data_IF_340962553768
#
_entry.id   IF_340962553768
#
_cell.length_a   1.000
_cell.length_b   1.000
_cell.length_c   1.000
_cell.angle_alpha   90.00
_cell.angle_beta   90.00
_cell.angle_gamma   90.00
#
_symmetry.space_group_name_H-M   'P 1'
#
loop_
_entity.id
_entity.type
_entity.pdbx_description
1 polymer ?
#
# COMPACT_ATOMS: atom_id res chain seq x y z
N UNK A 1 38.79 -1.26 66.31
CA UNK A 1 38.51 -0.26 64.83
C UNK A 1 37.57 -1.12 64.08
N UNK A 2 36.17 -1.31 63.92
CA UNK A 2 35.59 -1.88 63.06
C UNK A 2 35.38 -1.36 61.15
N UNK A 3 35.91 -1.79 60.12
CA UNK A 3 35.70 -1.44 59.18
C UNK A 3 34.19 -1.50 58.37
N UNK A 4 33.83 -0.62 58.20
CA UNK A 4 32.06 -1.00 57.81
C UNK A 4 32.56 -0.74 55.68
N UNK A 5 32.38 -2.20 55.39
CA UNK A 5 32.36 -2.20 53.84
C UNK A 5 31.23 -1.78 53.36
N UNK A 6 30.68 -0.63 52.87
CA UNK A 6 29.54 0.05 51.86
C UNK A 6 30.00 -0.89 50.96
N UNK A 7 29.07 -1.87 50.45
CA UNK A 7 29.04 -2.32 49.04
C UNK A 7 28.08 -1.69 48.89
N UNK A 8 28.17 -0.95 47.55
CA UNK A 8 27.32 -0.05 46.82
C UNK A 8 27.20 -1.21 45.71
N UNK A 9 25.28 -1.42 45.97
CA UNK A 9 24.49 -1.83 44.43
C UNK A 9 24.64 -1.13 43.46
N UNK A 10 25.00 -1.55 42.70
CA UNK A 10 24.97 -0.76 41.24
C UNK A 10 23.74 -1.30 40.61
N UNK A 11 22.18 -0.83 40.45
CA UNK A 11 21.45 -1.27 39.83
C UNK A 11 21.73 -1.00 38.16
N UNK A 12 21.70 -2.72 37.66
CA UNK A 12 21.94 -2.52 35.93
C UNK A 12 20.70 -2.15 35.52
N UNK A 13 20.22 -0.88 35.35
CA UNK A 13 18.82 -0.50 34.51
C UNK A 13 19.02 -1.37 32.97
N UNK A 14 18.65 -2.16 32.54
CA UNK A 14 18.65 -2.94 31.55
C UNK A 14 17.14 -2.66 30.81
N UNK A 15 17.59 -1.09 29.75
CA UNK A 15 16.92 -0.96 29.18
C UNK A 15 16.35 -1.65 28.56
N UNK A 16 15.20 -2.62 28.61
CA UNK A 16 14.44 -3.38 27.64
C UNK A 16 14.13 -2.76 26.17
N UNK A 17 14.91 -3.56 25.14
CA UNK A 17 14.96 -3.30 23.60
C UNK A 17 13.78 -3.32 23.01
N UNK A 18 12.52 -2.22 22.64
CA UNK A 18 11.66 -2.24 22.42
C UNK A 18 11.72 -2.98 21.32
N UNK A 19 10.49 -4.04 21.21
CA UNK A 19 9.99 -4.72 20.10
C UNK A 19 9.99 -4.16 18.19
N UNK A 20 10.67 -4.27 17.52
CA UNK A 20 10.13 -3.61 16.05
C UNK A 20 8.72 -3.90 15.78
N UNK A 21 8.72 -3.11 15.34
CA UNK A 21 7.11 -2.84 14.81
C UNK A 21 6.94 -3.81 13.60
N UNK A 22 5.80 -4.38 13.37
CA UNK A 22 6.14 -5.56 12.53
C UNK A 22 5.01 -4.98 11.11
N UNK A 23 5.79 -4.38 9.85
CA UNK A 23 5.65 -4.47 8.94
C UNK A 23 4.93 -5.55 7.91
N UNK A 24 3.87 -4.95 7.36
CA UNK A 24 3.36 -6.03 6.52
C UNK A 24 3.15 -5.15 5.45
N UNK A 25 3.40 -6.00 4.05
CA UNK A 25 3.81 -5.56 2.78
C UNK A 25 2.92 -6.46 1.93
N UNK A 26 1.71 -5.97 1.04
CA UNK A 26 1.11 -7.14 0.17
C UNK A 26 2.23 -7.48 -0.72
N UNK A 27 1.94 -8.38 -1.13
CA UNK A 27 3.46 -9.12 -2.03
C UNK A 27 3.21 -9.42 -3.41
N UNK A 28 1.65 -9.91 -3.63
CA UNK A 28 1.19 -10.18 -5.03
C UNK A 28 1.05 -9.14 -5.80
N UNK A 29 0.91 -7.88 -5.44
CA UNK A 29 1.00 -6.61 -6.15
C UNK A 29 1.92 -6.00 -5.96
N UNK A 30 2.92 -5.43 -6.84
CA UNK A 30 3.36 -4.22 -6.63
C UNK A 30 2.54 -2.76 -7.29
N UNK A 31 2.71 -1.66 -6.33
CA UNK A 31 1.75 -0.31 -6.23
C UNK A 31 2.46 0.55 -6.81
N UNK A 32 3.53 0.74 -7.60
CA UNK A 32 4.43 1.72 -8.32
C UNK A 32 3.58 3.13 -8.47
N UNK A 33 4.07 4.44 -8.58
CA UNK A 33 4.95 5.03 -7.91
C UNK A 33 5.21 4.75 -5.97
N UNK A 34 4.36 4.49 -5.33
CA UNK A 34 4.08 4.40 -4.13
C UNK A 34 4.34 3.16 -3.11
N UNK A 35 4.59 1.99 -3.88
CA UNK A 35 5.03 0.92 -2.80
C UNK A 35 5.55 -0.42 -4.05
N UNK A 36 7.28 -0.47 -4.45
CA UNK A 36 7.38 -1.45 -5.13
C UNK A 36 8.63 -1.84 -4.60
N UNK A 37 9.04 -3.23 -5.38
CA UNK A 37 10.46 -3.99 -5.05
C UNK A 37 10.65 -4.65 -6.29
N UNK A 38 11.68 -5.24 -6.19
CA UNK A 38 12.51 -6.22 -7.47
C UNK A 38 12.99 -7.96 -6.79
N UNK A 39 12.18 -8.61 -7.77
CA UNK A 39 12.97 -10.04 -7.52
C UNK A 39 11.47 -10.89 -6.63
N UNK A 40 11.75 -12.39 -6.09
CA UNK A 40 10.96 -12.79 -5.63
C UNK A 40 11.00 -13.46 -4.33
N UNK A 41 11.96 -13.38 -3.73
CA UNK A 41 12.63 -13.77 -2.05
C UNK A 41 12.60 -13.02 -1.63
N UNK A 42 11.81 -13.01 -0.49
CA UNK A 42 12.18 -12.55 1.12
C UNK A 42 13.42 -11.40 1.11
N UNK A 43 14.41 -11.77 0.96
CA UNK A 43 15.72 -10.90 1.10
C UNK A 43 15.78 -9.46 0.11
N UNK A 44 15.46 -10.44 -1.10
CA UNK A 44 15.47 -9.39 -2.16
C UNK A 44 14.20 -8.23 -2.37
N UNK A 45 13.00 -8.70 -2.31
CA UNK A 45 11.75 -7.94 -1.91
C UNK A 45 12.31 -6.72 -0.65
N UNK A 46 13.07 -7.20 0.58
CA UNK A 46 13.57 -6.31 1.47
C UNK A 46 14.27 -5.40 1.25
N UNK A 47 15.17 -5.83 0.68
CA UNK A 47 16.67 -5.10 -0.21
C UNK A 47 15.89 -3.87 -0.93
N UNK A 48 15.07 -4.05 -1.74
CA UNK A 48 14.88 -3.25 -3.22
C UNK A 48 13.38 -2.53 -2.54
N UNK A 49 12.76 -2.87 -1.51
CA UNK A 49 11.49 -1.58 -0.80
C UNK A 49 11.60 -0.94 -1.17
N UNK A 50 10.85 -0.30 -2.16
CA UNK A 50 11.22 1.37 -2.17
C UNK A 50 10.15 2.15 -2.79
N UNK A 51 9.42 3.56 -2.82
CA UNK A 51 8.50 3.99 -3.46
C UNK A 51 7.78 5.41 -2.71
N UNK A 52 7.62 6.01 -2.96
CA UNK A 52 7.01 7.40 -2.43
C UNK A 52 6.21 7.49 -0.83
N UNK A 53 5.31 6.02 -1.07
CA UNK A 53 4.69 5.83 0.67
C UNK A 53 5.73 5.48 1.32
N UNK A 54 6.34 4.47 0.79
CA UNK A 54 7.44 3.60 1.26
C UNK A 54 8.28 4.32 1.84
N UNK A 55 8.73 5.38 1.26
CA UNK A 55 9.96 6.54 2.04
C UNK A 55 9.27 7.23 2.78
N UNK A 56 8.23 7.36 2.84
CA UNK A 56 7.43 8.73 3.92
C UNK A 56 6.98 7.87 5.11
N UNK A 57 6.92 6.66 5.03
CA UNK A 57 6.60 5.08 6.45
C UNK A 57 8.01 5.18 6.99
N UNK A 58 8.79 4.55 6.54
CA UNK A 58 10.10 4.45 6.91
C UNK A 58 10.89 5.56 7.44
N UNK A 59 10.94 6.78 6.88
CA UNK A 59 11.18 7.95 7.31
C UNK A 59 10.48 8.49 8.91
N UNK A 60 9.16 8.20 8.88
CA UNK A 60 8.46 8.94 9.99
C UNK A 60 8.69 7.63 11.26
N UNK A 61 8.90 6.45 10.84
CA UNK A 61 9.46 5.32 11.86
C UNK A 61 10.98 5.55 12.07
N UNK A 62 11.79 5.98 11.20
CA UNK A 62 13.36 6.57 11.46
C UNK A 62 13.45 7.74 12.63
N UNK A 63 12.30 8.48 12.17
CA UNK A 63 12.05 10.15 12.69
C UNK A 63 12.18 9.77 14.74
N UNK A 64 11.37 8.51 14.88
CA UNK A 64 10.93 8.21 16.11
C UNK A 64 11.79 7.04 16.53
N UNK A 65 13.23 6.62 16.02
CA UNK A 65 14.14 5.76 16.58
C UNK A 65 12.99 4.47 17.20
N UNK A 66 12.02 3.98 15.75
CA UNK A 66 11.11 2.85 15.99
C UNK A 66 12.16 1.86 14.69
N UNK A 67 12.48 0.79 15.18
CA UNK A 67 13.06 -0.39 14.73
C UNK A 67 11.76 -0.67 13.86
N UNK A 68 11.89 -1.38 13.03
CA UNK A 68 10.81 -2.32 11.86
C UNK A 68 11.36 -3.76 11.13
N UNK A 69 10.57 -4.36 11.27
CA UNK A 69 10.39 -6.00 10.73
C UNK A 69 9.47 -5.77 9.48
N UNK A 70 10.29 -6.17 8.52
CA UNK A 70 9.02 -7.11 7.36
C UNK A 70 8.47 -7.98 6.85
N UNK A 71 7.24 -8.37 6.42
CA UNK A 71 6.73 -9.60 6.53
C UNK A 71 5.87 -9.19 5.18
N UNK A 72 6.16 -9.90 3.62
CA UNK A 72 5.43 -10.26 2.44
C UNK A 72 4.63 -11.20 2.61
N UNK A 73 2.92 -11.02 2.42
CA UNK A 73 2.30 -11.92 1.92
C UNK A 73 0.79 -11.35 1.04
N UNK A 74 0.09 -12.17 0.54
CA UNK A 74 -1.08 -11.91 -0.49
C UNK A 74 -1.70 -10.78 0.55
N UNK A 75 -2.41 -9.76 -0.14
CA UNK A 75 -3.11 -8.52 0.68
C UNK A 75 -4.47 -8.86 1.36
N UNK A 76 -5.02 -9.77 1.06
CA UNK A 76 -6.09 -10.72 2.26
C UNK A 76 -5.58 -11.36 3.01
N UNK A 77 -4.13 -11.64 2.94
CA UNK A 77 -3.70 -12.08 4.37
C UNK A 77 -3.37 -11.24 4.87
N UNK A 78 -2.68 -9.77 4.50
CA UNK A 78 -2.36 -9.00 5.21
C UNK A 78 -3.53 -8.24 6.20
N UNK A 79 -4.99 -7.91 5.65
CA UNK A 79 -5.87 -7.55 6.25
C UNK A 79 -6.36 -8.52 7.14
N UNK A 80 -5.60 -9.91 6.70
CA UNK A 80 -6.50 -11.26 7.83
C UNK A 80 -5.54 -10.59 9.15
N UNK A 81 -4.26 -10.60 8.93
CA UNK A 81 -3.16 -10.85 10.21
C UNK A 81 -4.15 -9.35 10.83
N UNK A 82 -4.25 -8.23 10.58
CA UNK A 82 -4.55 -7.17 11.38
C UNK A 82 -5.66 -7.64 12.61
N UNK A 83 -6.67 -8.40 11.96
CA UNK A 83 -7.99 -8.73 12.35
C UNK A 83 -7.57 -9.29 13.95
N UNK A 84 -6.57 -10.14 13.67
CA UNK A 84 -6.39 -10.93 14.82
C UNK A 84 -5.74 -10.50 15.96
N UNK A 85 -6.26 -10.61 16.87
CA UNK A 85 -5.21 -10.31 18.66
C UNK A 85 -3.77 -10.18 18.71
N UNK A 86 -3.19 -11.78 18.35
CA UNK A 86 -1.80 -11.62 18.05
C UNK A 86 -1.30 -11.88 16.66
N UNK A 87 -2.02 -11.10 15.88
CA UNK A 87 -1.48 -11.07 14.65
C UNK A 87 -0.12 -10.87 14.15
N UNK A 88 0.48 -11.06 12.74
CA UNK A 88 2.10 -10.70 12.59
C UNK A 88 2.31 -9.42 12.11
N UNK A 89 1.04 -8.77 11.92
CA UNK A 89 1.04 -7.48 11.40
C UNK A 89 0.92 -6.40 12.42
N UNK A 90 2.06 -5.58 12.62
CA UNK A 90 1.57 -4.26 13.52
C UNK A 90 1.05 -3.27 12.79
N UNK A 91 1.47 -3.14 11.56
CA UNK A 91 1.24 -1.90 10.79
C UNK A 91 1.07 -2.81 9.12
N UNK A 92 -0.07 -1.57 8.09
CA UNK A 92 0.66 -2.01 6.64
C UNK A 92 0.44 -0.25 6.21
N UNK A 93 0.77 -0.08 5.09
CA UNK A 93 0.17 1.02 4.18
C UNK A 93 -0.47 0.32 2.59
N UNK A 94 -0.46 1.85 1.70
CA UNK A 94 -1.49 1.60 0.89
C UNK A 94 -2.64 0.99 0.93
N UNK A 95 -3.34 1.36 2.17
CA UNK A 95 -5.07 0.66 2.44
C UNK A 95 -5.75 1.62 2.26
N UNK A 96 -6.85 1.48 1.68
CA UNK A 96 -7.86 2.49 1.30
C UNK A 96 -8.67 2.41 2.83
N UNK A 97 -9.70 3.28 3.18
CA UNK A 97 -10.70 3.32 3.93
C UNK A 97 -11.70 2.33 3.43
N UNK A 98 -12.29 1.18 4.69
CA UNK A 98 -13.61 0.67 4.55
C UNK A 98 -13.81 0.70 6.18
N UNK A 99 -15.01 0.98 6.36
CA UNK A 99 -15.76 0.54 7.60
C UNK A 99 -15.68 -0.80 7.89
N UNK A 100 -15.56 -1.65 7.68
CA UNK A 100 -15.08 -2.97 7.85
C UNK A 100 -13.77 -3.04 8.80
N UNK A 101 -12.73 -2.23 7.85
CA UNK A 101 -11.51 -2.30 8.27
C UNK A 101 -11.26 -1.92 9.19
N UNK A 102 -11.91 -0.38 9.30
CA UNK A 102 -11.82 0.29 10.63
C UNK A 102 -12.46 -0.08 12.15
N UNK A 103 -12.96 -1.64 11.70
CA UNK A 103 -13.12 -2.35 13.31
C UNK A 103 -12.25 -2.39 13.96
N UNK A 104 -11.03 -3.16 12.75
CA UNK A 104 -9.81 -3.69 13.57
C UNK A 104 -8.82 -2.89 13.35
N UNK A 105 -8.81 -1.63 12.43
CA UNK A 105 -7.53 -0.90 12.10
C UNK A 105 -8.01 0.26 12.66
N UNK A 106 -6.98 1.31 12.98
CA UNK A 106 -6.50 2.76 12.90
C UNK A 106 -5.95 3.31 11.69
N UNK A 107 -6.78 4.48 11.23
CA UNK A 107 -6.15 5.11 9.62
C UNK A 107 -5.76 5.44 10.08
N UNK A 108 -3.96 6.39 9.55
CA UNK A 108 -3.69 7.95 9.64
C UNK A 108 -4.35 8.75 8.58
N UNK A 109 -4.06 9.82 8.84
CA UNK A 109 -3.87 10.99 7.57
C UNK A 109 -3.49 10.39 6.37
N UNK A 110 -4.31 10.65 5.65
CA UNK A 110 -3.81 10.13 3.98
C UNK A 110 -2.40 10.38 3.80
N UNK A 111 -1.68 9.64 3.56
CA UNK A 111 -0.41 9.84 2.95
C UNK A 111 -0.72 10.13 1.01
N UNK A 112 -1.19 9.62 0.58
CA UNK A 112 -1.53 10.43 -0.95
C UNK A 112 -2.71 9.79 -1.75
N UNK A 113 -3.18 10.45 -2.55
CA UNK A 113 -4.47 9.97 -3.20
C UNK A 113 -4.14 9.69 -4.83
N UNK A 114 -4.89 9.30 -5.37
CA UNK A 114 -4.63 8.10 -6.45
C UNK A 114 -5.97 8.35 -7.41
N UNK A 115 -5.91 8.85 -8.60
CA UNK A 115 -7.16 8.47 -9.81
C UNK A 115 -7.41 7.26 -10.19
N UNK A 116 -8.73 6.81 -10.18
CA UNK A 116 -9.45 5.77 -10.69
C UNK A 116 -9.94 5.84 -12.10
N UNK A 117 -9.69 4.77 -12.60
CA UNK A 117 -10.25 4.25 -13.95
C UNK A 117 -10.78 2.79 -14.77
N UNK A 118 -10.80 2.52 -15.40
CA UNK A 118 -11.48 1.63 -16.62
C UNK A 118 -10.31 1.28 -17.52
N UNK A 119 -9.88 0.36 -17.50
CA UNK A 119 -8.59 0.20 -18.68
C UNK A 119 -8.97 -0.73 -19.93
N UNK A 120 -9.03 -0.87 -20.89
CA UNK A 120 -9.19 -1.27 -21.99
C UNK A 120 -8.13 -1.51 -23.02
N UNK A 121 -8.38 -2.66 -24.34
CA UNK A 121 -7.35 -2.16 -25.66
C UNK A 121 -8.03 -0.86 -26.42
N UNK A 122 -7.08 -0.02 -27.02
CA UNK A 122 -7.50 0.87 -28.03
C UNK A 122 -8.40 0.60 -29.10
N UNK A 123 -8.25 -0.54 -29.72
CA UNK A 123 -9.18 -1.07 -30.45
C UNK A 123 -10.83 -1.49 -30.04
N UNK A 124 -10.54 -1.63 -28.74
CA UNK A 124 -12.47 -2.05 -28.13
C UNK A 124 -13.00 -0.74 -27.54
N UNK A 125 -11.76 0.30 -27.19
CA UNK A 125 -12.46 1.97 -26.90
C UNK A 125 -13.24 2.72 -27.98
N UNK A 126 -13.17 1.81 -29.22
CA UNK A 126 -14.18 2.45 -30.37
C UNK A 126 -15.84 1.85 -30.13
N UNK A 127 -15.52 0.97 -30.18
CA UNK A 127 -16.68 -0.01 -29.94
C UNK A 127 -17.03 -0.07 -28.63
N UNK A 128 -16.56 -0.09 -27.71
CA UNK A 128 -17.14 -0.42 -26.01
C UNK A 128 -17.63 1.37 -25.48
N UNK A 129 -18.64 1.84 -25.06
CA UNK A 129 -18.74 3.13 -24.91
C UNK A 129 -18.76 3.36 -23.75
N UNK A 130 -19.70 2.47 -22.76
CA UNK A 130 -19.90 2.09 -21.57
C UNK A 130 -19.22 1.35 -20.54
N UNK A 131 -18.24 1.29 -19.61
CA UNK A 131 -17.61 0.26 -19.37
C UNK A 131 -18.63 -0.01 -17.72
N UNK A 132 -20.22 0.77 -17.34
CA UNK A 132 -21.03 0.63 -16.92
C UNK A 132 -22.12 -0.56 -17.36
N UNK A 133 -22.41 -0.52 -18.51
CA UNK A 133 -23.42 -1.62 -19.58
C UNK A 133 -22.10 -2.45 -19.90
N UNK A 134 -21.62 -2.45 -20.65
CA UNK A 134 -21.37 -3.11 -22.03
C UNK A 134 -19.77 -3.61 -21.67
N UNK A 135 -19.89 -5.25 -22.06
CA UNK A 135 -18.69 -6.05 -21.67
C UNK A 135 -18.22 -6.79 -20.81
N UNK A 136 -17.27 -7.31 -20.37
CA UNK A 136 -16.75 -8.58 -19.45
C UNK A 136 -16.06 -7.13 -18.73
N UNK A 137 -16.10 -6.74 -17.55
CA UNK A 137 -15.94 -6.26 -16.20
C UNK A 137 -15.17 -6.83 -15.54
N UNK A 138 -13.54 -6.58 -15.33
CA UNK A 138 -12.61 -7.47 -14.43
C UNK A 138 -11.88 -6.67 -12.97
N UNK A 139 -12.02 -7.20 -11.95
CA UNK A 139 -11.59 -6.21 -10.87
C UNK A 139 -10.61 -7.78 -10.79
N UNK A 140 -9.44 -7.04 -8.93
CA UNK A 140 -9.05 -7.95 -8.51
C UNK A 140 -9.40 -8.18 -7.22
N UNK A 141 -9.29 -9.47 -6.63
CA UNK A 141 -9.72 -10.01 -5.51
C UNK A 141 -9.07 -9.43 -4.16
N UNK A 142 -9.83 -9.29 -3.51
CA UNK A 142 -9.25 -8.01 -1.94
C UNK A 142 -9.08 -6.67 -2.24
N UNK A 143 -9.26 -6.09 -3.41
CA UNK A 143 -9.41 -4.33 -3.69
C UNK A 143 -10.00 -4.16 -3.08
N UNK A 144 -10.56 -3.09 -3.00
CA UNK A 144 -11.81 -1.96 -2.56
C UNK A 144 -12.58 -0.99 -3.31
N UNK A 145 -13.50 -1.32 -4.20
CA UNK A 145 -14.33 -1.31 -5.07
C UNK A 145 -15.08 0.16 -4.72
N UNK A 146 -15.38 0.38 -3.23
CA UNK A 146 -16.61 0.73 -2.98
C UNK A 146 -16.12 2.54 -3.18
N UNK A 147 -14.99 3.29 -3.77
CA UNK A 147 -14.22 4.29 -3.83
C UNK A 147 -14.88 4.40 -5.15
N UNK A 148 -14.78 3.37 -6.01
CA UNK A 148 -15.02 3.67 -7.59
C UNK A 148 -16.53 3.75 -8.03
N UNK A 149 -17.68 3.81 -6.50
CA UNK A 149 -18.84 3.88 -7.41
C UNK A 149 -19.10 3.26 -8.24
N UNK A 150 -18.81 2.01 -8.54
CA UNK A 150 -19.33 1.19 -10.10
C UNK A 150 -20.63 1.31 -9.73
N UNK A 151 -21.40 1.30 -11.28
CA UNK A 151 -22.24 1.06 -11.28
C UNK A 151 -23.15 -0.51 -11.40
N UNK A 152 -22.06 -1.38 -11.71
CA UNK A 152 -22.15 -2.51 -11.67
C UNK A 152 -20.77 -3.27 -11.40
N UNK A 153 -20.83 -4.44 -10.11
CA UNK A 153 -19.63 -4.97 -9.49
C UNK A 153 -19.01 -5.58 -10.83
N UNK A 154 -17.52 -6.04 -10.77
CA UNK A 154 -16.81 -7.03 -11.48
C UNK A 154 -17.71 -8.24 -12.02
N UNK A 155 -17.35 -8.70 -13.12
CA UNK A 155 -17.99 -9.63 -13.20
C UNK A 155 -17.21 -10.92 -13.08
N UNK A 156 -15.81 -10.68 -13.18
CA UNK A 156 -14.89 -11.55 -13.37
C UNK A 156 -13.75 -10.75 -12.39
N UNK A 157 -13.23 -11.51 -11.04
CA UNK A 157 -12.38 -11.17 -10.26
C UNK A 157 -10.97 -12.45 -9.93
N UNK A 158 -9.61 -11.66 -10.46
CA UNK A 158 -8.59 -12.30 -10.38
C UNK A 158 -7.72 -12.15 -9.43
N UNK A 159 -6.83 -13.00 -9.00
CA UNK A 159 -6.31 -12.84 -7.91
C UNK A 159 -4.80 -11.72 -8.37
N UNK A 160 -4.38 -11.29 -9.15
CA UNK A 160 -2.96 -10.73 -9.52
C UNK A 160 -3.75 -9.26 -10.41
N UNK A 161 -3.20 -8.25 -10.00
CA UNK A 161 -3.28 -7.19 -11.78
C UNK A 161 -2.37 -8.07 -12.62
N UNK A 162 -1.34 -8.13 -12.95
CA UNK A 162 -0.73 -8.85 -13.78
C UNK A 162 -1.75 -10.56 -14.87
N UNK A 163 -2.79 -10.54 -13.73
CA UNK A 163 -3.51 -12.01 -13.80
C UNK A 163 -4.54 -10.42 -15.00
N UNK A 164 -5.15 -9.49 -14.15
CA UNK A 164 -6.21 -8.89 -14.87
C UNK A 164 -5.74 -8.27 -16.04
N UNK A 165 -4.70 -7.35 -16.38
CA UNK A 165 -4.00 -6.93 -17.72
C UNK A 165 -3.56 -8.47 -18.46
N UNK A 166 -3.35 -9.37 -18.27
CA UNK A 166 -3.51 -10.65 -19.11
C UNK A 166 -4.27 -10.97 -19.83
N UNK A 167 -5.89 -11.04 -19.25
CA UNK A 167 -6.86 -11.13 -19.50
C UNK A 167 -7.65 -9.81 -20.45
N UNK A 168 -7.03 -9.05 -20.29
CA UNK A 168 -7.35 -7.57 -21.15
C UNK A 168 -7.02 -7.86 -22.61
N UNK A 169 -5.35 -8.29 -22.48
CA UNK A 169 -4.70 -8.61 -23.72
C UNK A 169 -5.39 -9.78 -24.49
N UNK A 170 -6.20 -10.51 -23.78
CA UNK A 170 -6.68 -11.73 -24.24
C UNK A 170 -7.99 -11.66 -24.78
N UNK A 171 -8.47 -10.54 -24.82
CA UNK A 171 -10.08 -9.83 -24.60
C UNK A 171 -10.85 -10.68 -24.24
N UNK A 172 -10.49 -11.32 -23.06
CA UNK A 172 -11.25 -11.86 -21.85
C UNK A 172 -11.75 -11.13 -20.88
N UNK A 173 -11.38 -10.03 -20.95
CA UNK A 173 -12.04 -8.91 -19.97
C UNK A 173 -12.14 -8.16 -21.36
N UNK A 174 -12.97 -6.91 -21.71
CA UNK A 174 -13.32 -5.91 -22.06
C UNK A 174 -12.90 -4.94 -21.00
N UNK A 175 -12.90 -4.96 -20.43
CA UNK A 175 -12.48 -3.63 -18.77
C UNK A 175 -12.42 -4.37 -17.87
N UNK A 176 -11.24 -3.72 -17.58
CA UNK A 176 -10.41 -3.40 -16.39
C UNK A 176 -10.29 -2.42 -15.31
N UNK A 177 -11.16 -2.17 -14.23
CA UNK A 177 -11.01 -1.48 -13.06
C UNK A 177 -9.88 -1.43 -12.09
N UNK A 178 -9.48 -0.17 -12.14
CA UNK A 178 -8.41 -0.13 -11.51
C UNK A 178 -7.70 0.98 -10.82
N UNK A 179 -6.99 1.48 -9.94
CA UNK A 179 -6.00 2.68 -9.74
C UNK A 179 -5.26 3.18 -11.16
N UNK A 180 -4.92 3.99 -11.06
CA UNK A 180 -4.44 4.32 -12.77
C UNK A 180 -2.65 4.73 -12.56
N UNK A 181 -2.48 4.85 -11.43
CA UNK A 181 -0.94 5.23 -11.42
C UNK A 181 -0.28 3.48 -10.82
N UNK A 182 -0.81 3.17 -10.46
CA UNK A 182 0.22 1.61 -10.04
C UNK A 182 0.15 1.05 -11.53
N UNK A 183 -0.67 0.96 -12.33
CA UNK A 183 -0.77 0.22 -13.63
C UNK A 183 0.19 0.66 -14.46
N UNK A 184 0.71 1.52 -14.65
CA UNK A 184 1.44 2.76 -15.91
C UNK A 184 2.43 2.65 -14.77
N UNK A 185 2.58 2.92 -14.08
CA UNK A 185 4.15 2.84 -12.95
C UNK A 185 4.90 1.56 -12.95
N UNK A 186 3.89 0.22 -12.97
CA UNK A 186 4.18 -0.92 -13.32
C UNK A 186 4.66 -1.12 -14.85
N UNK A 187 4.07 -0.87 -15.35
CA UNK A 187 4.20 -1.37 -16.92
C UNK A 187 6.07 -0.03 -17.22
N UNK A 188 5.63 0.97 -17.20
CA UNK A 188 6.91 1.62 -17.15
C UNK A 188 8.18 0.90 -16.64
N UNK A 189 7.78 0.96 -15.58
CA UNK A 189 9.23 -0.38 -14.70
C UNK A 189 9.60 -1.87 -15.34
N UNK A 190 8.21 -2.17 -16.00
CA UNK A 190 8.58 -3.84 -16.42
C UNK A 190 8.30 -4.37 -15.66
N UNK A 191 7.57 -3.93 -14.30
CA UNK A 191 7.23 -4.81 -13.11
C UNK A 191 5.82 -5.16 -13.68
N UNK A 192 5.03 -4.95 -14.36
CA UNK A 192 3.66 -5.42 -15.45
C UNK A 192 3.76 -5.76 -16.68
N UNK A 193 3.80 -6.66 -17.13
CA UNK A 193 3.70 -6.96 -18.59
C UNK A 193 3.04 -7.05 -19.53
N UNK A 194 2.77 -6.06 -20.26
CA UNK A 194 1.97 -6.01 -21.85
C UNK A 194 2.62 -6.33 -22.76
N UNK A 195 1.54 -7.10 -23.88
CA UNK A 195 2.01 -6.90 -25.21
C UNK A 195 1.50 -6.04 -26.59
N UNK A 196 0.53 -5.82 -25.89
CA UNK A 196 0.02 -4.61 -27.02
C UNK A 196 -0.73 -3.31 -25.51
N UNK A 197 -0.65 -2.11 -26.13
CA UNK A 197 -0.76 -0.75 -25.49
C UNK A 197 -2.27 -1.16 -24.67
N UNK A 198 -2.73 -0.27 -23.62
CA UNK A 198 -3.48 -0.24 -22.85
C UNK A 198 -4.08 1.25 -23.29
N UNK A 199 -5.12 1.84 -23.09
CA UNK A 199 -6.06 2.95 -22.68
C UNK A 199 -7.16 3.09 -21.12
N UNK A 200 -7.29 4.07 -21.31
CA UNK A 200 -8.18 4.22 -20.01
C UNK A 200 -9.01 5.27 -19.94
N UNK A 201 -10.15 5.06 -18.95
CA UNK A 201 -11.16 6.13 -19.43
C UNK A 201 -11.18 6.80 -17.66
N UNK A 202 -10.78 7.83 -17.06
CA UNK A 202 -10.95 8.14 -15.98
C UNK A 202 -12.73 8.09 -15.14
N UNK A 203 -12.35 7.83 -13.79
CA UNK A 203 -13.72 7.96 -12.90
C UNK A 203 -13.36 9.10 -12.54
N UNK A 204 -14.38 10.24 -12.59
CA UNK A 204 -14.02 11.19 -11.71
C UNK A 204 -14.04 11.33 -10.30
N UNK A 205 -13.28 10.57 -9.65
CA UNK A 205 -13.01 10.45 -8.17
C UNK A 205 -11.69 9.90 -7.98
N UNK A 206 -10.88 10.10 -6.57
CA UNK A 206 -10.19 10.21 -6.38
C UNK A 206 -10.33 9.27 -5.06
N UNK A 207 -8.93 8.51 -4.56
CA UNK A 207 -9.01 7.69 -3.71
C UNK A 207 -7.78 7.78 -2.86
N UNK A 208 -8.10 8.13 -1.33
CA UNK A 208 -6.81 8.19 -0.57
C UNK A 208 -6.60 7.06 0.34
N UNK A 209 -5.28 6.62 0.44
CA UNK A 209 -4.36 5.84 0.79
C UNK A 209 -3.54 6.65 2.57
N UNK A 210 -3.42 5.19 2.98
CA UNK A 210 -3.41 6.12 4.50
C UNK A 210 -1.96 4.99 4.68
N UNK A 211 -2.04 4.93 5.90
CA UNK A 211 -1.16 3.91 6.89
C UNK A 211 -2.64 3.05 7.83
N UNK A 212 -2.87 1.86 7.82
CA UNK A 212 -3.38 0.98 8.62
C UNK A 212 -2.28 0.09 10.22
N UNK A 213 -2.81 0.78 11.15
CA UNK A 213 -2.61 0.32 12.30
C UNK A 213 -3.06 -0.39 13.27
N UNK A 214 -3.19 -1.72 13.35
CA UNK A 214 -3.63 -2.42 14.45
C UNK A 214 -4.49 -2.07 15.70
N UNK A 215 -5.80 -1.91 15.87
CA UNK A 215 -5.98 -1.71 16.84
C UNK A 215 -5.68 -2.50 18.42
N UNK A 216 -5.66 -3.82 18.21
CA UNK A 216 -5.05 -4.36 19.64
C UNK A 216 -3.55 -4.52 19.46
N UNK A 217 -2.85 -4.01 19.02
CA UNK A 217 -1.41 -3.25 19.72
C UNK A 217 -1.29 -2.37 20.93
N UNK A 218 -0.92 -3.13 21.75
CA UNK A 218 -1.01 -2.40 22.79
C UNK A 218 -0.40 -0.60 22.70
N UNK A 219 0.71 -0.16 21.62
CA UNK A 219 0.72 0.77 21.56
C UNK A 219 0.55 1.20 20.37
N UNK A 220 -0.98 1.00 19.92
CA UNK A 220 -1.69 1.38 18.58
C UNK A 220 -1.68 2.96 18.14
N UNK A 221 -2.41 3.89 19.75
CA UNK A 221 -2.50 5.40 19.00
C UNK A 221 -1.36 6.16 19.47
N UNK A 222 -0.52 5.63 20.17
CA UNK A 222 0.78 6.49 20.15
C UNK A 222 1.47 6.58 18.77
N UNK A 223 1.88 5.44 18.40
CA UNK A 223 2.65 5.12 17.02
C UNK A 223 1.86 6.06 16.38
N UNK A 224 0.11 5.46 15.70
CA UNK A 224 -0.37 6.46 15.00
C UNK A 224 -0.43 8.02 14.85
N UNK A 225 -0.05 8.28 16.42
CA UNK A 225 0.35 9.84 16.40
C UNK A 225 1.41 10.03 16.08
N UNK A 226 2.43 9.09 16.67
CA UNK A 226 3.67 9.92 15.62
C UNK A 226 3.58 9.77 14.14
N UNK A 227 2.95 8.77 13.52
CA UNK A 227 3.43 8.73 12.42
C UNK A 227 2.33 10.33 11.78
N UNK A 228 1.04 10.26 12.24
CA UNK A 228 0.39 11.45 12.21
C UNK A 228 0.88 12.81 11.88
N UNK A 229 1.83 12.87 13.30
CA UNK A 229 2.38 14.40 13.23
C UNK A 229 3.83 14.29 12.18
N UNK A 230 4.09 13.19 11.96
CA UNK A 230 5.40 13.11 10.77
C UNK A 230 4.97 13.59 9.71
N UNK A 231 3.44 12.90 8.90
CA UNK A 231 2.56 13.04 8.02
C UNK A 231 2.99 14.35 7.59
N UNK A 232 1.87 14.92 8.66
CA UNK A 232 1.29 16.30 8.51
C UNK A 232 2.64 17.40 8.39
N UNK A 233 3.09 17.35 9.13
CA UNK A 233 4.53 17.95 9.12
C UNK A 233 5.08 18.51 7.94
N UNK A 234 5.68 16.86 7.23
CA UNK A 234 5.71 16.28 5.47
C UNK A 234 4.83 17.60 4.72
N UNK A 235 3.89 17.24 4.97
CA UNK A 235 2.84 17.88 4.34
C UNK A 235 2.75 19.47 3.71
N UNK A 236 2.90 19.99 5.32
CA UNK A 236 3.08 21.39 5.50
C UNK A 236 4.26 21.80 4.85
N UNK A 237 5.49 21.35 5.03
CA UNK A 237 6.66 21.59 4.63
C UNK A 237 7.21 21.37 3.44
N UNK A 238 6.20 20.43 2.58
CA UNK A 238 6.54 20.09 1.11
C UNK A 238 7.52 19.22 0.86
N UNK A 239 8.12 18.53 2.13
CA UNK A 239 8.66 17.74 1.86
C UNK A 239 7.63 16.35 1.22
N UNK A 240 6.47 15.74 1.86
CA UNK A 240 6.07 14.79 1.34
C UNK A 240 6.00 15.06 -0.04
N UNK A 241 5.26 16.39 -0.73
CA UNK A 241 5.43 16.69 -2.44
C UNK A 241 6.70 16.40 -3.15
N UNK A 242 7.62 16.76 -2.08
CA UNK A 242 9.15 16.67 -2.91
C UNK A 242 9.49 15.02 -3.11
N UNK A 243 9.39 14.56 -1.87
CA UNK A 243 9.13 12.55 -2.21
C UNK A 243 8.59 12.52 -3.48
N UNK A 244 7.31 12.72 -2.97
CA UNK A 244 6.38 12.23 -4.50
C UNK A 244 6.68 12.14 -5.95
N UNK A 245 7.01 13.80 -6.29
CA UNK A 245 7.69 14.28 -7.31
C UNK A 245 9.30 13.26 -7.81
N UNK A 246 10.21 13.50 -7.05
CA UNK A 246 10.99 11.80 -7.15
C UNK A 246 10.63 10.45 -7.96
N UNK A 247 9.47 10.26 -7.76
CA UNK A 247 8.93 8.77 -7.95
C UNK A 247 8.02 9.11 -9.03
N UNK A 248 7.01 10.22 -8.83
CA UNK A 248 6.00 11.08 -9.92
C UNK A 248 6.58 10.26 -11.62
N UNK A 249 7.51 10.85 -11.96
CA UNK A 249 8.53 11.33 -13.10
C UNK A 249 7.92 9.84 -13.67
N UNK A 250 7.90 8.77 -13.28
CA UNK A 250 7.83 7.12 -13.64
C UNK A 250 6.27 6.75 -14.31
N UNK A 251 5.59 7.86 -13.58
CA UNK A 251 4.01 6.82 -13.79
C UNK A 251 3.29 7.69 -14.67
N UNK A 252 3.80 8.81 -15.19
CA UNK A 252 2.92 9.45 -16.45
C UNK A 252 3.26 8.65 -17.74
N UNK A 253 2.04 8.70 -18.24
CA UNK A 253 2.50 8.15 -19.48
C UNK A 253 2.72 9.42 -20.65
N UNK A 254 3.41 9.06 -21.64
CA UNK A 254 4.27 10.42 -22.88
C UNK A 254 3.08 10.11 -23.30
#
# INVERSE_FOLDING_TARGET
MRRLLLLGLMFICSAAAAEPVRICVGDVNVWPPFTYWQGSSYQKKADSLTGSATTLVLDALKSHNIDDQFYFMPWARVQHELTQERGRCDLTWDASYRAERAEYSYFSVPLYTIQLGYFTLPDNHEDLKDPSVDGVLCGVNGFNYENFALSREPSLYLNSVQQALNMLQKERCDWFVSEIEPIYGGIQLGLYKIDRPIVHHFLARNKPYHVQVRRSLENSMPLLNQLNDYFLDAQQTGRAQAVFDRYLSFSQPQ
#
